data_IF_994286159356
#
_entry.id   IF_994286159356
#
_cell.length_a   1.000
_cell.length_b   1.000
_cell.length_c   1.000
_cell.angle_alpha   90.00
_cell.angle_beta   90.00
_cell.angle_gamma   90.00
#
_symmetry.space_group_name_H-M   'P 1'
#
loop_
_entity.id
_entity.type
_entity.pdbx_description
1 polymer ?
#
# COMPACT_ATOMS: atom_id res chain seq x y z
N UNK A 1 12.71 -40.41 -72.97
CA UNK A 1 12.14 -39.78 -71.70
C UNK A 1 13.19 -40.27 -70.54
N UNK A 2 14.63 -38.72 -70.04
CA UNK A 2 15.43 -39.12 -68.59
C UNK A 2 14.59 -38.32 -68.08
N UNK A 3 13.87 -38.54 -66.84
CA UNK A 3 13.80 -37.85 -65.82
C UNK A 3 14.91 -37.23 -65.19
N UNK A 4 15.65 -36.48 -65.21
CA UNK A 4 16.54 -36.31 -63.86
C UNK A 4 16.17 -35.63 -62.92
N UNK A 5 16.66 -36.51 -62.08
CA UNK A 5 16.03 -37.01 -60.41
C UNK A 5 17.18 -35.70 -60.07
N UNK A 6 16.62 -34.29 -59.97
CA UNK A 6 17.69 -33.55 -59.06
C UNK A 6 17.23 -33.61 -57.50
N UNK A 7 18.53 -34.02 -57.10
CA UNK A 7 18.62 -34.50 -55.44
C UNK A 7 18.65 -32.73 -54.70
N UNK A 8 17.80 -32.92 -53.87
CA UNK A 8 17.23 -31.70 -53.26
C UNK A 8 18.48 -32.48 -51.99
N UNK A 9 19.77 -31.12 -52.04
CA UNK A 9 20.81 -31.20 -50.78
C UNK A 9 20.14 -31.09 -49.83
N UNK A 10 21.02 -31.70 -48.51
CA UNK A 10 20.04 -31.52 -47.07
C UNK A 10 20.45 -30.23 -47.00
N UNK A 11 19.73 -28.99 -46.33
CA UNK A 11 20.21 -28.23 -45.73
C UNK A 11 20.63 -28.72 -44.35
N UNK A 12 22.64 -28.43 -44.30
CA UNK A 12 22.98 -28.91 -43.02
C UNK A 12 22.82 -28.08 -41.73
N UNK A 13 21.50 -27.97 -40.89
CA UNK A 13 21.52 -26.97 -39.76
C UNK A 13 22.80 -27.47 -39.02
N UNK A 14 23.42 -26.06 -39.51
CA UNK A 14 24.97 -25.94 -38.56
C UNK A 14 24.26 -25.84 -37.04
N UNK A 15 24.28 -26.51 -36.19
CA UNK A 15 24.20 -26.53 -34.20
C UNK A 15 25.63 -25.72 -34.11
N UNK A 16 25.18 -24.26 -33.91
CA UNK A 16 26.05 -23.01 -33.72
C UNK A 16 26.36 -23.68 -31.89
N UNK A 17 27.26 -24.80 -31.75
CA UNK A 17 27.80 -24.89 -30.93
C UNK A 17 28.53 -23.51 -30.11
N UNK A 18 27.43 -22.92 -29.49
CA UNK A 18 28.44 -22.08 -28.39
C UNK A 18 29.50 -22.38 -27.46
N UNK A 19 30.97 -21.52 -27.43
CA UNK A 19 31.84 -21.89 -26.87
C UNK A 19 31.16 -21.93 -25.45
N UNK A 20 32.13 -22.65 -24.39
CA UNK A 20 31.62 -22.53 -23.18
C UNK A 20 31.99 -21.19 -22.41
N UNK A 21 33.08 -20.81 -22.52
CA UNK A 21 32.98 -19.29 -22.84
C UNK A 21 32.30 -18.10 -22.29
N UNK A 22 31.71 -18.15 -23.66
CA UNK A 22 30.16 -17.37 -24.12
C UNK A 22 28.69 -17.74 -23.39
N UNK A 23 28.68 -18.78 -22.77
CA UNK A 23 27.60 -19.10 -22.17
C UNK A 23 27.94 -19.12 -20.42
N UNK A 24 29.66 -19.09 -20.23
CA UNK A 24 29.84 -18.55 -18.64
C UNK A 24 29.63 -16.67 -18.46
N UNK A 25 30.18 -16.59 -19.38
CA UNK A 25 29.76 -15.02 -19.60
C UNK A 25 28.35 -14.41 -19.10
N UNK A 26 27.44 -15.12 -20.32
CA UNK A 26 25.96 -15.22 -20.11
C UNK A 26 25.39 -15.19 -18.86
N UNK A 27 25.98 -16.23 -18.51
CA UNK A 27 25.53 -16.88 -16.78
C UNK A 27 25.40 -15.62 -15.86
N UNK A 28 27.16 -15.01 -15.80
CA UNK A 28 27.50 -14.11 -14.89
C UNK A 28 26.99 -12.66 -15.57
N UNK A 29 26.61 -12.04 -16.27
CA UNK A 29 25.91 -11.00 -16.79
C UNK A 29 24.40 -11.13 -16.02
N UNK A 30 23.82 -12.75 -16.56
CA UNK A 30 22.62 -12.73 -15.76
C UNK A 30 22.07 -12.72 -14.75
N UNK A 31 22.88 -13.38 -13.74
CA UNK A 31 23.29 -12.70 -12.11
C UNK A 31 23.12 -11.67 -11.69
N UNK A 32 24.43 -10.71 -12.11
CA UNK A 32 24.49 -9.46 -12.38
C UNK A 32 23.28 -9.00 -11.96
N UNK A 33 22.42 -8.84 -13.42
CA UNK A 33 21.22 -8.42 -13.93
C UNK A 33 20.15 -9.06 -12.72
N UNK A 34 19.80 -10.32 -12.61
CA UNK A 34 19.15 -10.93 -11.76
C UNK A 34 18.96 -10.06 -10.03
N UNK A 35 19.92 -9.80 -9.48
CA UNK A 35 20.57 -9.50 -8.60
C UNK A 35 20.15 -7.62 -8.38
N UNK A 36 20.62 -7.38 -8.75
CA UNK A 36 19.79 -6.10 -9.37
C UNK A 36 18.37 -5.76 -9.49
N UNK A 37 18.08 -6.13 -10.17
CA UNK A 37 16.56 -6.32 -10.69
C UNK A 37 15.54 -7.02 -9.29
N UNK A 38 16.12 -8.04 -8.50
CA UNK A 38 15.85 -8.26 -7.31
C UNK A 38 16.11 -6.85 -6.10
N UNK A 39 16.76 -6.19 -6.29
CA UNK A 39 16.98 -5.36 -5.22
C UNK A 39 16.04 -4.13 -5.32
N UNK A 40 15.83 -3.62 -6.22
CA UNK A 40 15.23 -2.70 -6.96
C UNK A 40 13.92 -3.03 -6.72
N UNK A 41 13.42 -4.25 -6.46
CA UNK A 41 11.79 -4.57 -6.54
C UNK A 41 11.22 -4.49 -4.62
N UNK A 42 12.88 -5.03 -4.33
CA UNK A 42 12.26 -5.02 -2.94
C UNK A 42 12.04 -3.48 -2.45
N UNK A 43 12.85 -2.62 -3.06
CA UNK A 43 13.18 -1.36 -2.67
C UNK A 43 11.89 -0.58 -2.56
N UNK A 44 10.62 -1.18 -3.98
CA UNK A 44 9.99 -1.00 -4.85
C UNK A 44 8.92 -0.89 -3.50
N UNK A 45 8.74 -2.42 -3.10
CA UNK A 45 7.54 -2.99 -2.01
C UNK A 45 7.37 -2.58 -0.91
N UNK A 46 9.19 -1.97 -0.21
CA UNK A 46 9.05 -1.35 0.87
C UNK A 46 8.67 -0.11 0.86
N UNK A 47 8.98 0.73 -0.16
CA UNK A 47 8.26 2.22 -0.23
C UNK A 47 7.05 1.83 -0.77
N UNK A 48 6.47 1.45 -1.19
CA UNK A 48 5.10 1.18 -1.60
C UNK A 48 4.85 0.45 -0.26
N UNK A 49 4.93 0.15 0.51
CA UNK A 49 4.46 -0.21 1.97
C UNK A 49 4.17 0.85 2.92
N UNK A 50 5.45 1.76 2.86
CA UNK A 50 5.35 3.07 3.57
C UNK A 50 4.49 3.98 3.51
N UNK A 51 4.42 4.27 1.76
CA UNK A 51 2.91 4.84 1.32
C UNK A 51 1.97 4.74 1.86
N UNK A 52 1.63 3.60 1.62
CA UNK A 52 0.62 3.25 2.11
C UNK A 52 0.17 2.98 3.51
N UNK A 53 1.19 2.97 4.49
CA UNK A 53 0.94 3.40 6.02
C UNK A 53 0.90 4.79 6.03
N UNK A 54 1.62 5.73 5.79
CA UNK A 54 1.61 7.53 5.41
C UNK A 54 0.65 7.98 5.09
N UNK A 55 -0.02 7.59 4.16
CA UNK A 55 -1.42 7.74 3.87
C UNK A 55 -2.36 7.16 4.73
N UNK A 56 -2.74 6.13 4.99
CA UNK A 56 -3.68 5.41 6.20
C UNK A 56 -3.72 6.42 7.56
N UNK A 57 -2.20 6.54 7.98
CA UNK A 57 -1.87 7.71 9.09
C UNK A 57 -2.45 8.90 8.79
N UNK A 58 -2.09 9.57 7.55
CA UNK A 58 -3.06 10.76 7.10
C UNK A 58 -4.33 10.78 7.27
N UNK A 59 -4.62 9.78 6.30
CA UNK A 59 -6.38 9.88 6.74
C UNK A 59 -6.93 9.29 8.01
N UNK A 60 -6.34 9.11 8.68
CA UNK A 60 -6.97 8.52 10.61
C UNK A 60 -6.84 10.21 11.10
N UNK A 61 -5.53 10.75 10.80
CA UNK A 61 -5.18 11.95 11.51
C UNK A 61 -6.39 13.37 10.85
N UNK A 62 -6.62 13.10 9.99
CA UNK A 62 -7.39 14.26 9.02
C UNK A 62 -9.07 13.98 9.91
N UNK A 63 -9.43 12.51 10.08
CA UNK A 63 -10.54 11.73 10.85
C UNK A 63 -10.78 12.61 12.19
N UNK A 64 -9.62 12.13 12.66
CA UNK A 64 -9.54 13.21 13.75
C UNK A 64 -9.72 14.54 14.23
N UNK A 65 -8.72 15.33 13.55
CA UNK A 65 -8.80 16.67 13.20
C UNK A 65 -10.33 17.25 12.98
N UNK A 66 -11.04 16.50 12.35
CA UNK A 66 -12.57 16.78 11.95
C UNK A 66 -13.52 16.90 13.19
N UNK A 67 -13.35 15.78 13.84
CA UNK A 67 -13.91 14.99 15.03
C UNK A 67 -13.82 16.22 16.08
N UNK A 68 -12.67 16.59 16.40
CA UNK A 68 -12.21 17.63 17.36
C UNK A 68 -12.91 19.30 16.94
N UNK A 69 -12.76 19.34 15.62
CA UNK A 69 -13.69 20.59 14.87
C UNK A 69 -14.82 20.63 15.37
N UNK A 70 -15.51 19.76 15.19
CA UNK A 70 -16.97 19.13 15.79
C UNK A 70 -17.29 19.65 17.07
N UNK A 71 -16.51 18.80 18.06
CA UNK A 71 -16.35 18.89 19.32
C UNK A 71 -16.16 20.54 19.49
N UNK A 72 -15.47 21.17 18.95
CA UNK A 72 -14.85 22.46 19.67
C UNK A 72 -16.31 23.23 19.22
N UNK A 73 -16.57 23.21 18.13
CA UNK A 73 -18.11 23.75 17.76
C UNK A 73 -19.27 23.35 18.32
N UNK A 74 -19.68 22.14 18.77
CA UNK A 74 -20.79 22.09 20.26
C UNK A 74 -20.06 22.55 21.23
N UNK A 75 -18.98 22.61 21.85
CA UNK A 75 -18.48 23.41 23.10
C UNK A 75 -18.66 24.57 23.01
N UNK A 76 -18.76 25.07 21.85
CA UNK A 76 -19.01 26.85 21.85
C UNK A 76 -20.33 26.94 21.61
N UNK A 77 -21.08 26.48 21.99
CA UNK A 77 -22.73 26.41 22.03
C UNK A 77 -22.88 26.45 23.80
N UNK A 78 -23.81 27.08 24.37
CA UNK A 78 -24.19 26.88 25.47
C UNK A 78 -24.86 26.01 25.88
N UNK A 79 -25.88 25.66 25.50
CA UNK A 79 -26.74 24.49 25.25
C UNK A 79 -25.64 23.03 25.37
N UNK A 80 -25.24 22.90 24.35
CA UNK A 80 -24.23 21.44 24.55
C UNK A 80 -23.49 21.60 26.23
N UNK A 81 -23.21 22.79 26.10
CA UNK A 81 -22.01 22.84 27.54
C UNK A 81 -23.02 22.58 28.56
N UNK A 82 -24.40 22.62 29.01
CA UNK A 82 -25.22 22.77 29.63
C UNK A 82 -25.58 20.86 30.17
N UNK A 83 -25.92 20.69 28.55
CA UNK A 83 -25.95 19.15 28.88
C UNK A 83 -25.21 18.70 29.27
N UNK A 84 -24.16 18.50 28.54
CA UNK A 84 -22.69 17.99 29.27
C UNK A 84 -22.43 17.75 30.44
N UNK A 85 -22.67 19.25 31.18
CA UNK A 85 -22.29 19.28 32.81
C UNK A 85 -23.92 18.51 33.24
N UNK A 86 -24.89 18.39 32.87
CA UNK A 86 -25.49 17.23 33.25
C UNK A 86 -25.50 15.88 32.99
N UNK A 87 -25.28 15.29 32.34
CA UNK A 87 -24.53 14.22 31.78
C UNK A 87 -23.46 13.27 32.70
N UNK A 88 -22.49 14.29 32.46
CA UNK A 88 -20.86 14.12 33.24
C UNK A 88 -20.86 14.69 34.76
N UNK A 89 -21.50 15.63 34.94
CA UNK A 89 -21.15 16.10 36.04
C UNK A 89 -22.56 16.61 37.55
N UNK A 90 -24.22 15.55 36.58
CA UNK A 90 -24.72 15.69 37.66
C UNK A 90 -25.13 17.17 37.73
N UNK A 91 -25.07 17.91 37.57
CA UNK A 91 -25.18 19.36 37.31
C UNK A 91 -26.60 19.88 37.00
N UNK A 92 -27.06 20.95 37.81
CA UNK A 92 -28.67 21.40 37.78
C UNK A 92 -28.80 22.40 38.26
N UNK A 93 -29.96 23.56 37.12
CA UNK A 93 -29.26 24.88 37.70
C UNK A 93 -30.66 25.12 38.87
N UNK A 94 -30.39 26.46 39.14
CA UNK A 94 -31.02 26.64 40.75
C UNK A 94 -32.52 26.20 40.74
N UNK A 95 -32.84 25.40 41.43
CA UNK A 95 -34.78 25.25 40.98
C UNK A 95 -34.92 24.03 40.45
N UNK A 96 -34.16 23.62 39.83
CA UNK A 96 -34.28 22.24 39.01
C UNK A 96 -33.78 21.10 40.28
N UNK A 97 -34.85 19.96 39.98
CA UNK A 97 -34.29 18.58 41.18
C UNK A 97 -33.56 17.47 40.14
N UNK A 98 -32.39 17.21 40.92
CA UNK A 98 -32.06 15.87 40.15
C UNK A 98 -32.75 14.37 40.40
N UNK A 99 -33.55 13.36 39.50
CA UNK A 99 -34.02 12.76 39.54
C UNK A 99 -33.29 11.04 38.87
N UNK A 100 -32.91 10.84 40.31
CA UNK A 100 -31.85 9.43 39.81
C UNK A 100 -33.07 8.41 39.60
N UNK A 101 -32.68 7.32 38.41
CA UNK A 101 -33.64 6.41 38.27
C UNK A 101 -33.63 5.80 39.46
N UNK A 102 -34.74 5.02 39.60
CA UNK A 102 -34.65 3.77 41.14
C UNK A 102 -34.81 2.38 40.33
N UNK A 103 -33.77 1.57 40.77
CA UNK A 103 -32.87 0.38 40.26
C UNK A 103 -33.74 0.02 41.68
#
# INVERSE_FOLDING_TARGET
MKKSQQKIKPIKRRKSHLRPGTIFLLLLVFVVAGSSAWQLWKLHVSVEQQITQLTQEKEDLVKQENSLHEEIAQLNTPSYIEQLAREQLGLVKHGEILISPKN
#
